data_IF_824279729111
#
_entry.id   IF_824279729111
#
_cell.length_a   1.000
_cell.length_b   1.000
_cell.length_c   1.000
_cell.angle_alpha   90.00
_cell.angle_beta   90.00
_cell.angle_gamma   90.00
#
_symmetry.space_group_name_H-M   'P 1'
#
loop_
_entity.id
_entity.type
_entity.pdbx_description
1 polymer ?
#
# COMPACT_ATOMS: atom_id res chain seq x y z
N UNK A 1 -0.84 -17.97 -17.07
CA UNK A 1 -0.73 -16.60 -16.82
C UNK A 1 -1.31 -16.41 -15.75
N UNK A 2 -0.65 -15.78 -14.71
CA UNK A 2 -0.98 -15.48 -13.19
C UNK A 2 -2.40 -14.46 -13.50
N UNK A 3 -3.37 -14.66 -12.49
CA UNK A 3 -4.73 -14.10 -12.58
C UNK A 3 -3.81 -12.46 -12.17
N UNK A 4 -4.32 -11.47 -12.73
CA UNK A 4 -3.98 -10.49 -12.31
C UNK A 4 -4.54 -9.12 -11.64
N UNK A 5 -3.77 -8.62 -10.25
CA UNK A 5 -4.57 -8.40 -9.15
C UNK A 5 -5.86 -7.12 -9.81
N UNK A 6 -5.76 -6.63 -11.18
CA UNK A 6 -6.14 -5.30 -11.27
C UNK A 6 -8.01 -5.57 -11.25
N UNK A 7 -8.01 -6.57 -11.46
CA UNK A 7 -9.77 -6.50 -11.68
C UNK A 7 -10.60 -7.58 -10.04
N UNK A 8 -9.86 -7.63 -9.33
CA UNK A 8 -9.72 -7.99 -8.05
C UNK A 8 -9.61 -7.64 -6.95
N UNK A 9 -8.47 -6.74 -6.46
CA UNK A 9 -7.64 -6.13 -5.94
C UNK A 9 -8.46 -4.65 -5.19
N UNK A 10 -9.09 -4.35 -4.20
CA UNK A 10 -9.32 -3.40 -3.88
C UNK A 10 -9.85 -3.40 -2.42
N UNK A 11 -9.14 -2.55 -1.30
CA UNK A 11 -10.21 -2.37 0.18
C UNK A 11 -11.43 -2.38 0.19
N UNK A 12 -11.81 -2.81 1.44
CA UNK A 12 -12.95 -2.13 1.71
C UNK A 12 -13.50 -1.21 1.76
N UNK A 13 -14.76 -0.68 0.18
CA UNK A 13 -15.30 0.86 0.15
C UNK A 13 -15.96 1.58 1.52
N UNK A 14 -16.39 2.45 1.29
CA UNK A 14 -17.14 3.43 2.16
C UNK A 14 -16.47 3.77 3.53
N UNK A 15 -17.28 4.26 4.95
CA UNK A 15 -17.12 4.30 5.84
C UNK A 15 -17.31 3.68 6.67
N UNK A 16 -18.39 2.43 6.76
CA UNK A 16 -18.82 1.67 7.84
C UNK A 16 -17.91 0.95 8.64
N UNK A 17 -18.44 0.47 9.87
CA UNK A 17 -17.18 0.01 11.02
C UNK A 17 -16.05 -1.29 10.22
N UNK A 18 -16.36 -1.71 9.28
CA UNK A 18 -15.74 -3.16 8.67
C UNK A 18 -14.97 -2.10 7.21
N UNK A 19 -15.57 -0.90 6.92
CA UNK A 19 -14.71 0.04 5.81
C UNK A 19 -13.09 -0.13 6.28
N UNK A 20 -12.31 0.35 5.21
CA UNK A 20 -10.90 0.37 5.13
C UNK A 20 -10.34 1.67 5.23
N UNK A 21 -11.21 2.39 5.38
CA UNK A 21 -11.45 3.75 6.19
C UNK A 21 -11.66 4.02 7.65
N UNK A 22 -12.37 3.35 8.26
CA UNK A 22 -12.01 2.62 9.71
C UNK A 22 -11.58 1.76 9.86
N UNK A 23 -10.81 0.78 9.33
CA UNK A 23 -9.94 0.22 9.87
C UNK A 23 -8.22 0.29 9.52
N UNK A 24 -7.88 1.74 8.66
CA UNK A 24 -6.71 1.99 8.53
C UNK A 24 -5.66 2.73 9.18
N UNK A 25 -5.56 1.97 10.54
CA UNK A 25 -4.32 2.72 11.75
C UNK A 25 -3.52 2.31 11.42
N UNK A 26 -2.94 1.00 10.95
CA UNK A 26 -1.59 0.54 11.13
C UNK A 26 -1.04 1.14 9.65
N UNK A 27 -1.41 1.52 8.43
CA UNK A 27 -1.10 2.51 7.55
C UNK A 27 -0.92 3.40 7.91
N UNK A 28 -1.77 4.20 8.95
CA UNK A 28 -1.49 5.31 9.26
C UNK A 28 -0.08 5.55 10.09
N UNK A 29 -0.20 4.50 11.01
CA UNK A 29 1.32 4.57 11.99
C UNK A 29 2.54 4.68 11.01
N UNK A 30 2.43 3.94 10.00
CA UNK A 30 3.29 3.42 9.11
C UNK A 30 3.53 5.07 8.12
N UNK A 31 2.89 5.57 7.68
CA UNK A 31 3.02 6.82 7.12
C UNK A 31 3.29 7.97 8.44
N UNK A 32 3.00 8.07 9.93
CA UNK A 32 3.84 9.00 10.75
C UNK A 32 5.26 8.52 11.40
N UNK A 33 5.65 7.67 11.05
CA UNK A 33 7.26 6.86 11.18
C UNK A 33 7.86 7.20 9.80
N UNK A 34 7.18 7.49 9.07
CA UNK A 34 7.98 8.16 7.58
C UNK A 34 7.60 9.29 7.27
N UNK A 35 7.17 9.53 8.66
CA UNK A 35 7.15 11.49 8.01
C UNK A 35 8.13 12.32 7.80
N UNK A 36 9.39 12.10 9.06
CA UNK A 36 10.28 12.93 8.91
C UNK A 36 10.86 12.68 7.14
N UNK A 37 10.98 11.80 6.87
CA UNK A 37 11.52 11.22 5.54
C UNK A 37 10.70 11.91 4.08
N UNK A 38 9.22 12.10 4.33
CA UNK A 38 8.53 12.39 3.57
C UNK A 38 8.84 14.24 3.64
N UNK A 39 8.35 14.63 4.75
CA UNK A 39 9.01 16.30 4.49
C UNK A 39 9.61 16.38 4.35
N UNK A 40 11.27 15.99 4.45
CA UNK A 40 12.62 16.07 3.93
C UNK A 40 12.82 16.02 2.41
N UNK A 41 11.95 15.08 1.79
CA UNK A 41 12.27 14.75 0.71
C UNK A 41 10.99 15.78 -0.38
N UNK A 42 10.03 16.17 0.22
CA UNK A 42 9.13 17.04 -0.25
C UNK A 42 9.71 18.91 0.15
N UNK A 43 10.58 19.08 1.02
CA UNK A 43 11.50 19.93 1.20
C UNK A 43 12.24 20.29 -0.06
N UNK A 44 13.18 19.09 -0.46
CA UNK A 44 14.33 18.84 -0.78
C UNK A 44 13.44 19.53 -2.73
N UNK A 45 12.78 18.68 -2.53
CA UNK A 45 12.47 18.70 -4.07
C UNK A 45 11.99 20.03 -4.65
N UNK A 46 10.91 20.89 -3.62
CA UNK A 46 10.53 22.36 -3.85
C UNK A 46 11.66 23.23 -4.06
N UNK A 47 12.68 23.21 -2.90
CA UNK A 47 13.87 23.83 -2.60
C UNK A 47 14.62 23.86 -3.79
N UNK A 48 14.87 22.70 -4.84
CA UNK A 48 15.61 22.62 -5.84
C UNK A 48 15.12 23.30 -6.87
N UNK A 49 13.84 22.89 -6.74
CA UNK A 49 12.75 23.17 -8.54
C UNK A 49 12.27 24.31 -8.58
N UNK A 50 12.40 24.80 -7.09
CA UNK A 50 11.26 26.00 -6.51
C UNK A 50 9.75 26.56 -8.07
N UNK A 51 9.35 25.59 -8.53
CA UNK A 51 8.68 25.02 -9.10
C UNK A 51 6.96 26.38 -9.43
N UNK A 52 7.17 26.77 -10.66
CA UNK A 52 5.52 27.78 -10.39
C UNK A 52 4.18 26.33 -10.24
N UNK A 53 4.12 25.60 -10.22
CA UNK A 53 3.02 24.53 -10.77
C UNK A 53 4.16 22.91 -10.07
N UNK A 54 3.69 22.55 -9.30
CA UNK A 54 4.17 20.64 -8.70
C UNK A 54 3.00 19.89 -8.91
N UNK A 55 3.67 18.64 -9.54
CA UNK A 55 2.69 17.31 -9.51
C UNK A 55 3.14 16.16 -8.72
N UNK A 56 2.25 16.27 -7.74
CA UNK A 56 2.42 15.22 -6.47
C UNK A 56 1.48 14.01 -6.63
N UNK A 57 2.05 12.86 -6.66
CA UNK A 57 1.25 11.68 -6.99
C UNK A 57 1.17 10.91 -5.16
N UNK A 58 0.21 10.11 -5.02
CA UNK A 58 -0.19 9.27 -3.92
C UNK A 58 -0.49 8.28 -4.71
N UNK A 59 0.40 6.77 -4.87
CA UNK A 59 0.17 5.90 -5.44
C UNK A 59 -0.22 4.71 -4.64
N UNK A 60 -1.37 3.98 -4.59
CA UNK A 60 -1.92 3.42 -3.83
C UNK A 60 -3.03 3.79 -2.75
N UNK A 61 -3.50 5.05 -3.08
CA UNK A 61 -4.22 5.54 -1.99
C UNK A 61 -5.30 5.03 -1.50
N UNK A 62 -5.61 3.95 -1.75
CA UNK A 62 -6.90 3.23 -0.96
C UNK A 62 -8.39 4.60 -1.11
N UNK A 63 -8.99 4.43 0.17
CA UNK A 63 -10.14 4.46 0.28
C UNK A 63 -10.36 5.97 1.67
N UNK A 64 -9.14 5.42 2.35
CA UNK A 64 -9.15 6.44 3.81
C UNK A 64 -8.44 7.32 3.71
N UNK A 65 -8.24 8.04 5.35
CA UNK A 65 -8.17 9.70 5.41
C UNK A 65 -6.64 9.69 5.18
N UNK A 66 -5.80 8.48 5.12
CA UNK A 66 -4.20 8.43 4.99
C UNK A 66 -4.08 9.12 4.01
N UNK A 67 -4.42 9.21 3.05
CA UNK A 67 -4.44 10.00 1.64
C UNK A 67 -3.98 11.24 1.63
N UNK A 68 -4.98 11.74 2.48
CA UNK A 68 -5.50 13.28 2.86
C UNK A 68 -4.19 14.14 3.88
N UNK A 69 -3.70 13.02 4.53
CA UNK A 69 -2.74 13.57 5.28
C UNK A 69 -1.33 13.17 4.61
N UNK A 70 -1.62 12.80 3.96
CA UNK A 70 0.26 13.24 2.71
C UNK A 70 -0.81 14.59 2.14
N UNK A 71 -1.64 14.94 1.42
CA UNK A 71 -1.82 15.92 1.39
C UNK A 71 -1.60 17.21 2.15
N UNK A 72 -1.82 17.11 3.25
CA UNK A 72 -1.66 17.86 3.90
C UNK A 72 -0.20 18.10 4.63
N UNK A 73 0.58 17.05 4.52
CA UNK A 73 1.84 17.13 4.90
C UNK A 73 3.06 18.54 3.86
N UNK A 74 2.35 17.48 2.58
CA UNK A 74 2.76 18.55 1.28
C UNK A 74 2.32 20.08 1.08
N UNK A 75 0.95 20.39 1.56
CA UNK A 75 0.88 21.76 1.52
C UNK A 75 1.28 22.35 2.82
N UNK A 76 1.53 21.82 4.26
CA UNK A 76 2.38 22.60 5.52
C UNK A 76 4.09 22.54 5.07
N UNK A 77 4.39 21.50 4.49
CA UNK A 77 6.03 21.89 4.33
C UNK A 77 5.88 23.13 3.56
N UNK A 78 5.45 22.32 2.00
CA UNK A 78 5.65 23.81 0.93
C UNK A 78 5.37 24.71 1.44
N UNK A 79 4.39 25.25 2.69
CA UNK A 79 3.60 26.63 2.69
C UNK A 79 4.86 27.09 3.92
N UNK A 80 5.05 26.07 4.59
CA UNK A 80 6.24 26.46 5.67
C UNK A 80 7.33 26.98 4.65
N UNK A 81 8.40 26.61 3.80
CA UNK A 81 8.98 26.71 2.70
C UNK A 81 9.02 28.04 2.30
N UNK A 82 7.94 28.14 1.32
CA UNK A 82 7.40 29.60 0.90
C UNK A 82 8.06 30.29 1.60
N UNK A 83 7.30 30.42 2.86
CA UNK A 83 7.01 31.52 4.13
C UNK A 83 8.36 32.05 4.17
N UNK A 84 9.60 31.22 4.63
CA UNK A 84 10.47 31.52 4.90
C UNK A 84 12.04 31.88 3.94
N UNK A 85 11.72 31.45 2.62
CA UNK A 85 12.27 32.11 1.73
C UNK A 85 11.75 33.95 1.17
N UNK A 86 10.27 33.72 1.75
CA UNK A 86 9.86 35.44 1.77
C UNK A 86 8.98 35.45 0.00
N UNK A 87 8.90 34.21 -0.37
CA UNK A 87 8.11 34.25 -1.64
C UNK A 87 7.23 35.02 -1.59
N UNK A 88 6.56 35.97 -2.40
CA UNK A 88 4.99 36.13 -2.40
C UNK A 88 3.99 35.97 -3.23
N UNK A 89 4.34 34.92 -4.36
CA UNK A 89 3.72 33.85 -5.32
C UNK A 89 3.72 32.41 -4.76
N UNK A 90 2.53 31.53 -4.88
CA UNK A 90 2.26 30.09 -4.15
C UNK A 90 2.25 29.27 -5.65
N UNK A 91 3.08 28.08 -5.44
CA UNK A 91 2.83 27.18 -6.54
C UNK A 91 1.43 27.24 -6.20
N UNK A 92 1.04 26.68 -7.45
CA UNK A 92 0.09 25.48 -7.80
C UNK A 92 0.20 23.99 -7.34
N UNK A 93 -0.24 23.34 -6.32
CA UNK A 93 -0.09 22.26 -6.47
C UNK A 93 -1.15 21.15 -6.77
N UNK A 94 -0.92 20.02 -7.78
CA UNK A 94 -2.01 19.47 -8.20
C UNK A 94 -1.60 17.93 -7.90
N UNK A 95 -2.01 17.45 -7.17
CA UNK A 95 -2.50 16.04 -6.60
C UNK A 95 -2.93 14.66 -7.40
N UNK A 96 -2.28 14.09 -7.12
CA UNK A 96 -2.92 12.72 -8.18
C UNK A 96 -2.98 11.52 -7.34
N UNK A 97 -4.49 11.65 -7.16
CA UNK A 97 -4.77 9.73 -6.30
C UNK A 97 -4.66 8.89 -7.14
N UNK A 98 -3.75 7.70 -7.02
CA UNK A 98 -3.76 6.65 -7.79
C UNK A 98 -4.03 4.91 -6.94
N UNK A 99 -5.02 4.49 -7.73
CA UNK A 99 -5.52 3.37 -7.26
C UNK A 99 -5.67 2.52 -8.28
N UNK A 100 -6.02 1.38 -8.23
CA UNK A 100 -6.67 0.54 -9.33
C UNK A 100 -8.48 1.02 -9.37
N UNK A 101 -8.73 0.33 -10.51
CA UNK A 101 -10.18 0.77 -11.22
C UNK A 101 -11.35 0.52 -10.00
N UNK A 102 -11.03 -0.33 -9.23
CA UNK A 102 -11.97 -1.04 -8.05
C UNK A 102 -12.15 -0.26 -7.20
N UNK A 103 -11.01 0.84 -6.93
CA UNK A 103 -11.14 1.58 -5.79
C UNK A 103 -12.17 2.39 -5.55
N UNK A 104 -12.25 2.70 -4.11
CA UNK A 104 -14.01 3.64 -4.29
C UNK A 104 -13.48 5.19 -4.38
N UNK A 105 -13.26 5.63 -5.55
CA UNK A 105 -12.79 6.78 -5.35
C UNK A 105 -14.06 7.96 -5.30
N UNK A 106 -15.13 7.38 -5.41
CA UNK A 106 -16.69 7.74 -5.02
C UNK A 106 -16.22 8.78 -3.22
N UNK A 107 -16.14 7.42 -2.81
CA UNK A 107 -15.59 7.75 -1.14
C UNK A 107 -14.57 8.78 -0.66
N UNK A 108 -13.40 8.64 -1.87
CA UNK A 108 -12.39 9.78 -1.70
C UNK A 108 -13.03 11.25 -1.84
N UNK A 109 -13.35 11.29 -3.42
CA UNK A 109 -13.89 12.60 -3.30
C UNK A 109 -14.81 13.01 -3.16
N UNK A 110 -15.73 12.47 -2.09
CA UNK A 110 -16.53 13.10 -0.92
C UNK A 110 -15.77 13.47 0.34
N UNK A 111 -14.89 13.00 0.51
CA UNK A 111 -14.04 13.00 1.68
C UNK A 111 -13.40 14.50 1.46
N UNK A 112 -12.82 14.34 0.33
CA UNK A 112 -12.04 15.35 0.02
C UNK A 112 -13.03 17.16 -0.07
N UNK A 113 -14.27 17.12 0.05
CA UNK A 113 -14.70 18.13 0.11
C UNK A 113 -15.35 18.52 1.64
N UNK A 114 -15.19 17.68 2.35
CA UNK A 114 -14.69 17.60 3.98
C UNK A 114 -13.47 18.56 4.50
N UNK A 115 -12.68 17.81 4.10
CA UNK A 115 -10.90 17.89 3.78
C UNK A 115 -11.13 19.62 3.73
N UNK A 116 -11.52 20.00 2.62
CA UNK A 116 -11.71 20.72 1.39
C UNK A 116 -12.11 22.42 2.99
N UNK A 117 -13.31 22.43 3.17
CA UNK A 117 -14.02 23.48 3.95
C UNK A 117 -13.01 23.25 5.51
N UNK A 118 -12.41 22.35 5.70
CA UNK A 118 -11.77 22.48 7.65
C UNK A 118 -10.62 23.16 6.97
N UNK A 119 -9.58 22.50 6.08
CA UNK A 119 -8.48 23.39 6.06
C UNK A 119 -8.62 24.95 5.28
N UNK A 120 -9.28 25.38 4.09
CA UNK A 120 -9.86 26.53 4.21
C UNK A 120 -10.43 27.45 5.54
N UNK A 121 -11.19 26.74 6.56
CA UNK A 121 -11.05 27.32 7.86
C UNK A 121 -9.86 27.67 8.66
N UNK A 122 -9.18 26.34 8.61
CA UNK A 122 -7.82 26.81 9.63
C UNK A 122 -6.92 27.51 8.95
N UNK A 123 -6.90 27.40 7.31
CA UNK A 123 -5.40 27.96 6.98
C UNK A 123 -5.64 29.59 6.11
N UNK A 124 -7.26 29.39 5.52
CA UNK A 124 -7.35 30.89 5.15
C UNK A 124 -6.10 30.85 3.74
N UNK A 125 -5.90 32.33 4.24
CA UNK A 125 -5.09 33.15 3.19
C UNK A 125 -3.80 32.16 3.25
N UNK A 126 -3.29 31.66 3.74
CA UNK A 126 -2.34 30.62 3.99
C UNK A 126 -2.27 29.10 3.25
N UNK A 127 -3.23 29.14 3.03
CA UNK A 127 -3.83 27.74 1.87
C UNK A 127 -2.80 27.88 0.70
N UNK A 128 -1.81 26.89 0.41
CA UNK A 128 -1.49 26.84 -1.24
C UNK A 128 -2.25 26.23 -1.70
N UNK A 129 -2.61 26.98 -3.04
CA UNK A 129 -3.58 26.34 -4.08
C UNK A 129 -3.02 25.19 -4.52
N UNK A 130 -4.37 24.34 -4.61
CA UNK A 130 -4.65 23.07 -4.48
C UNK A 130 -5.73 22.51 -5.45
N UNK A 131 -5.23 21.32 -6.36
CA UNK A 131 -6.12 20.25 -7.06
C UNK A 131 -5.99 18.92 -7.12
N UNK A 132 -7.18 18.50 -7.24
CA UNK A 132 -7.33 16.74 -6.80
C UNK A 132 -7.47 16.42 -7.84
N UNK A 133 -6.81 14.86 -8.08
CA UNK A 133 -7.60 14.00 -9.33
C UNK A 133 -7.46 12.80 -8.72
N UNK A 134 -8.32 11.83 -9.79
CA UNK A 134 -8.11 10.50 -9.13
C UNK A 134 -7.78 9.94 -10.58
N UNK A 135 -7.00 9.11 -10.52
CA UNK A 135 -5.89 8.10 -11.75
C UNK A 135 -6.05 6.73 -11.36
N UNK A 136 -7.06 6.45 -12.16
CA UNK A 136 -7.33 4.43 -12.09
C UNK A 136 -6.38 3.92 -13.23
N UNK A 137 -5.69 2.97 -12.48
CA UNK A 137 -4.75 2.48 -13.14
C UNK A 137 -3.60 1.76 -12.31
N UNK A 138 -2.93 0.54 -12.64
CA UNK A 138 -1.84 -0.05 -11.76
C UNK A 138 -0.75 0.49 -12.10
N UNK A 139 0.21 0.77 -10.73
CA UNK A 139 1.60 1.71 -10.96
C UNK A 139 2.34 0.74 -11.29
N UNK A 140 2.09 -0.41 -11.84
CA UNK A 140 3.14 -1.22 -12.35
C UNK A 140 2.97 -1.41 -14.14
N UNK A 141 2.24 -0.29 -14.52
CA UNK A 141 2.39 0.25 -15.97
C UNK A 141 2.85 1.61 -15.40
N UNK A 142 2.97 2.67 -16.82
CA UNK A 142 2.68 3.74 -17.34
C UNK A 142 1.12 4.57 -16.70
N UNK A 143 1.25 5.74 -15.90
CA UNK A 143 0.04 6.19 -15.53
C UNK A 143 0.19 7.56 -16.03
N UNK A 144 1.56 8.41 -16.31
CA UNK A 144 1.34 9.45 -16.49
C UNK A 144 2.38 9.46 -18.02
N UNK A 145 2.30 10.85 -18.48
CA UNK A 145 3.54 11.47 -19.34
C UNK A 145 4.81 11.57 -19.06
N UNK A 146 5.66 11.37 -19.70
CA UNK A 146 6.69 11.14 -19.85
C UNK A 146 7.14 13.18 -19.15
N UNK A 147 8.26 13.06 -17.68
CA UNK A 147 8.53 13.61 -17.28
C UNK A 147 7.43 15.04 -16.38
N UNK A 148 6.24 14.73 -16.27
CA UNK A 148 5.00 14.82 -15.55
C UNK A 148 5.28 15.50 -13.92
N UNK A 149 5.92 14.21 -13.35
CA UNK A 149 5.52 14.23 -12.17
C UNK A 149 6.93 14.55 -11.09
N UNK A 150 6.87 15.37 -10.17
CA UNK A 150 7.58 16.43 -9.32
C UNK A 150 7.97 15.24 -7.76
N UNK A 151 6.97 14.57 -7.71
CA UNK A 151 6.64 13.86 -6.39
C UNK A 151 5.93 12.55 -6.55
N UNK A 152 6.30 11.66 -6.26
CA UNK A 152 5.81 10.42 -6.09
C UNK A 152 5.86 9.49 -4.57
N UNK A 153 4.84 9.56 -3.95
CA UNK A 153 4.64 8.90 -2.76
C UNK A 153 4.00 7.41 -2.98
N UNK A 154 4.51 6.40 -2.45
CA UNK A 154 3.71 5.09 -2.40
C UNK A 154 3.79 4.74 -0.62
N UNK A 155 3.19 4.40 -0.15
CA UNK A 155 2.67 3.77 1.21
C UNK A 155 1.72 2.36 1.30
N UNK A 156 2.21 1.56 1.90
CA UNK A 156 1.61 0.04 2.24
C UNK A 156 1.06 -0.50 1.11
N UNK A 157 1.93 -0.52 -0.36
CA UNK A 157 1.28 -0.36 -1.39
C UNK A 157 2.00 -1.71 -2.32
N UNK A 158 3.57 -1.45 -2.19
CA UNK A 158 4.62 -2.18 -2.89
C UNK A 158 4.43 -3.58 -2.40
N UNK A 159 4.24 -3.72 -1.68
CA UNK A 159 3.92 -5.21 -0.64
C UNK A 159 2.80 -5.93 -1.69
N UNK A 160 1.77 -5.53 -2.95
CA UNK A 160 0.86 -5.88 -3.60
C UNK A 160 1.62 -6.88 -4.68
N UNK A 161 1.56 -7.59 -5.15
CA UNK A 161 2.14 -8.12 -6.66
C UNK A 161 1.08 -8.03 -7.70
N UNK A 162 1.51 -7.55 -8.63
CA UNK A 162 0.71 -7.23 -9.91
C UNK A 162 0.53 -8.84 -10.25
N UNK A 163 0.35 -9.65 -9.81
CA UNK A 163 -0.32 -11.28 -10.20
C UNK A 163 0.10 -12.29 -9.27
N UNK A 164 -0.54 -12.76 -8.93
CA UNK A 164 -0.75 -14.13 -8.21
C UNK A 164 0.33 -14.96 -8.20
N UNK A 165 1.40 -15.15 -8.03
CA UNK A 165 2.77 -16.31 -8.39
C UNK A 165 2.22 -17.55 -9.01
N UNK A 166 2.20 -18.18 -9.80
CA UNK A 166 1.98 -18.95 -10.34
C UNK A 166 2.88 -20.60 -10.13
N UNK A 167 3.47 -21.42 -9.97
CA UNK A 167 4.16 -22.44 -9.66
C UNK A 167 4.30 -22.93 -11.07
N UNK A 168 5.28 -23.57 -11.59
CA UNK A 168 4.74 -24.79 -12.72
C UNK A 168 3.95 -25.49 -13.01
N UNK A 169 3.53 -25.77 -13.95
CA UNK A 169 2.06 -26.67 -14.44
C UNK A 169 2.18 -27.21 -14.22
N UNK A 170 1.19 -27.36 -12.84
CA UNK A 170 0.86 -28.86 -12.58
C UNK A 170 0.31 -29.23 -10.90
N UNK A 171 1.96 -28.07 -10.23
CA UNK A 171 1.99 -28.71 -8.88
C UNK A 171 1.24 -27.26 -8.49
N UNK A 172 0.37 -28.16 -6.95
CA UNK A 172 -0.01 -27.02 -5.83
C UNK A 172 1.55 -25.94 -5.27
N UNK A 173 1.06 -25.54 -5.40
CA UNK A 173 2.41 -24.50 -4.82
C UNK A 173 2.68 -24.57 -3.77
N UNK A 174 1.31 -24.46 -2.92
CA UNK A 174 1.68 -24.04 -1.46
C UNK A 174 0.98 -24.89 -0.30
N UNK A 175 0.73 -26.22 -0.79
CA UNK A 175 -0.26 -27.25 0.02
C UNK A 175 -2.09 -26.72 0.40
N UNK A 176 -2.13 -26.09 2.11
CA UNK A 176 -3.06 -25.61 2.77
C UNK A 176 -2.38 -24.54 3.02
N UNK A 177 -1.31 -23.82 2.94
CA UNK A 177 -0.92 -22.59 3.00
C UNK A 177 -1.35 -21.14 1.88
N UNK A 178 -1.39 -19.98 2.56
CA UNK A 178 -2.51 -19.07 1.62
C UNK A 178 -0.82 -18.18 1.38
N UNK A 179 0.25 -18.34 1.65
CA UNK A 179 1.23 -17.45 1.14
C UNK A 179 2.33 -18.20 1.66
N UNK A 180 3.55 -17.97 1.49
CA UNK A 180 5.14 -18.13 2.26
C UNK A 180 4.55 -19.29 3.78
N UNK A 181 5.89 -20.18 4.06
CA UNK A 181 5.26 -20.92 5.11
C UNK A 181 6.89 -21.72 5.18
N UNK A 182 6.55 -21.98 7.02
CA UNK A 182 7.68 -22.72 6.93
C UNK A 182 7.81 -24.07 6.32
N UNK A 183 6.74 -24.91 5.57
CA UNK A 183 6.57 -25.80 5.39
C UNK A 183 6.61 -25.78 3.59
N UNK A 184 6.57 -24.42 2.77
CA UNK A 184 6.30 -24.19 2.07
C UNK A 184 7.74 -24.80 0.98
N UNK A 185 7.70 -25.54 -0.07
CA UNK A 185 8.80 -25.52 -1.21
C UNK A 185 9.66 -24.76 -1.61
N UNK A 186 10.84 -24.86 -1.62
CA UNK A 186 11.56 -23.32 -2.05
C UNK A 186 11.38 -22.54 -3.25
N UNK A 187 10.73 -23.82 -4.21
CA UNK A 187 10.09 -23.28 -5.36
C UNK A 187 9.21 -21.99 -5.17
N UNK A 188 8.67 -22.01 -4.47
CA UNK A 188 7.38 -21.33 -3.98
C UNK A 188 8.11 -19.80 -3.56
N UNK A 189 9.00 -19.82 -2.80
CA UNK A 189 10.03 -18.81 -1.87
C UNK A 189 10.18 -18.33 -3.41
N UNK A 190 10.98 -18.54 -4.59
CA UNK A 190 11.54 -18.22 -5.58
C UNK A 190 10.85 -17.24 -6.35
N UNK A 191 9.46 -18.43 -6.11
CA UNK A 191 8.29 -17.94 -7.32
C UNK A 191 7.79 -16.40 -7.04
N UNK A 192 8.05 -16.17 -5.88
CA UNK A 192 7.52 -14.78 -4.95
C UNK A 192 8.21 -13.91 -4.93
N UNK A 193 10.10 -14.24 -4.87
CA UNK A 193 10.79 -13.37 -4.85
C UNK A 193 11.03 -12.45 -6.43
N UNK A 194 11.15 -13.78 -7.02
CA UNK A 194 11.46 -13.24 -8.48
C UNK A 194 10.22 -12.44 -9.00
N UNK A 195 8.77 -12.50 -8.40
CA UNK A 195 7.61 -11.90 -8.91
C UNK A 195 7.80 -10.34 -8.31
N UNK A 196 7.87 -10.01 -7.35
CA UNK A 196 8.57 -8.85 -6.59
C UNK A 196 9.44 -8.20 -7.37
N UNK A 197 10.81 -9.42 -7.97
CA UNK A 197 11.73 -8.55 -8.34
C UNK A 197 11.41 -7.78 -9.84
N UNK A 198 10.72 -8.55 -10.71
CA UNK A 198 10.36 -7.93 -12.01
C UNK A 198 8.89 -6.79 -11.74
N UNK A 199 8.37 -7.12 -10.26
CA UNK A 199 7.42 -5.82 -10.43
C UNK A 199 7.69 -4.69 -9.83
N UNK A 200 8.84 -4.82 -9.25
CA UNK A 200 9.61 -3.57 -8.05
C UNK A 200 10.65 -2.86 -9.63
N UNK A 201 11.01 -3.53 -10.32
CA UNK A 201 11.63 -3.24 -11.45
C UNK A 201 10.72 -2.65 -12.81
N UNK A 202 9.87 -3.08 -12.99
CA UNK A 202 8.56 -2.26 -13.71
C UNK A 202 8.11 -1.17 -13.04
N UNK A 203 7.85 -1.15 -11.72
CA UNK A 203 7.35 0.51 -11.44
C UNK A 203 8.31 1.35 -11.56
N UNK A 204 9.66 0.82 -11.24
CA UNK A 204 11.09 1.71 -11.03
C UNK A 204 10.79 2.00 -12.39
N UNK A 205 10.57 1.59 -13.67
CA UNK A 205 11.06 1.80 -14.97
C UNK A 205 9.80 3.12 -15.21
N UNK A 206 8.79 2.51 -14.86
CA UNK A 206 7.83 3.54 -15.24
C UNK A 206 7.77 4.95 -14.50
N UNK A 207 7.87 5.31 -13.43
CA UNK A 207 8.33 6.03 -12.54
C UNK A 207 9.42 6.61 -12.82
N UNK A 208 10.45 6.40 -13.10
CA UNK A 208 11.42 7.28 -13.37
C UNK A 208 11.91 8.11 -15.00
N UNK A 209 10.58 6.86 -16.02
CA UNK A 209 9.85 8.00 -17.17
C UNK A 209 9.13 9.34 -16.55
N UNK A 210 8.33 8.94 -15.98
CA UNK A 210 7.40 9.93 -15.45
C UNK A 210 7.93 10.98 -14.97
N UNK A 211 9.01 10.98 -13.52
CA UNK A 211 9.35 11.87 -13.18
C UNK A 211 10.28 13.12 -13.61
N UNK A 212 9.79 14.22 -13.46
CA UNK A 212 11.12 15.54 -13.75
C UNK A 212 12.41 15.28 -13.35
N UNK A 213 13.47 16.19 -14.19
CA UNK A 213 14.86 16.40 -13.32
C UNK A 213 14.78 16.31 -11.75
N UNK A 214 15.32 16.18 -11.16
CA UNK A 214 15.14 16.63 -9.52
C UNK A 214 14.26 16.00 -8.93
N UNK A 215 13.21 15.44 -9.58
CA UNK A 215 11.95 14.91 -8.63
C UNK A 215 12.58 13.91 -7.84
N UNK A 216 11.76 13.76 -6.60
CA UNK A 216 12.03 12.37 -5.75
C UNK A 216 10.73 11.72 -5.90
N UNK A 217 11.19 10.34 -4.86
CA UNK A 217 10.23 9.60 -4.81
C UNK A 217 10.15 9.01 -3.04
N UNK A 218 9.37 9.10 -2.55
CA UNK A 218 9.09 8.21 -1.19
C UNK A 218 8.35 7.01 -1.11
N UNK A 219 8.99 5.69 -1.01
CA UNK A 219 8.94 4.44 -0.79
C UNK A 219 8.58 3.72 0.72
N UNK A 220 7.38 3.76 1.15
CA UNK A 220 7.64 2.48 2.50
C UNK A 220 6.34 1.89 2.71
N UNK A 221 6.76 0.33 2.89
CA UNK A 221 5.87 -0.96 2.59
C UNK A 221 6.51 -1.80 3.90
N UNK A 222 5.76 -2.99 3.78
CA UNK A 222 5.74 -4.06 4.73
C UNK A 222 7.19 -4.88 4.45
N UNK A 223 8.55 -5.15 5.03
CA UNK A 223 9.52 -5.75 4.57
C UNK A 223 9.50 -7.10 5.44
N UNK A 224 10.92 -8.04 4.86
CA UNK A 224 10.99 -8.60 6.16
C UNK A 224 12.59 -8.63 6.82
N UNK A 225 12.79 -9.27 7.50
CA UNK A 225 14.61 -8.81 8.23
C UNK A 225 15.38 -9.93 7.31
N UNK A 226 15.10 -10.55 6.15
CA UNK A 226 15.49 -11.43 5.34
C UNK A 226 16.43 -12.71 5.80
N UNK A 227 15.64 -13.30 6.92
CA UNK A 227 15.98 -14.52 7.30
C UNK A 227 15.38 -15.72 6.44
N UNK A 228 16.17 -17.02 6.09
CA UNK A 228 15.82 -18.42 5.95
C UNK A 228 16.13 -19.46 6.90
N UNK A 229 14.83 -20.05 7.07
CA UNK A 229 13.65 -20.60 6.55
C UNK A 229 13.07 -19.05 6.62
N UNK A 230 11.84 -18.48 5.80
CA UNK A 230 11.03 -17.38 6.53
C UNK A 230 10.20 -17.23 7.58
N UNK A 231 10.79 -16.64 8.26
CA UNK A 231 10.73 -16.28 9.86
C UNK A 231 10.29 -15.28 9.87
N UNK A 232 8.90 -14.75 9.77
CA UNK A 232 9.29 -13.36 9.91
C UNK A 232 7.43 -13.27 10.61
N UNK A 233 7.07 -12.17 10.84
CA UNK A 233 5.76 -11.50 11.74
C UNK A 233 4.63 -11.97 10.65
N UNK A 234 4.72 -11.82 9.35
CA UNK A 234 3.55 -11.62 7.99
C UNK A 234 3.62 -12.95 7.60
N UNK A 235 4.56 -14.11 7.58
CA UNK A 235 4.17 -15.55 7.61
C UNK A 235 3.65 -16.61 8.95
N UNK A 236 3.93 -15.90 9.83
CA UNK A 236 2.81 -16.19 10.87
C UNK A 236 1.57 -15.59 11.35
N UNK A 237 1.34 -14.61 10.53
CA UNK A 237 0.82 -13.89 10.80
C UNK A 237 -0.84 -14.27 9.61
N UNK A 238 0.04 -14.63 8.43
CA UNK A 238 -0.66 -15.55 7.32
C UNK A 238 -0.87 -17.12 7.44
N UNK A 239 -0.12 -17.40 7.97
CA UNK A 239 -0.22 -18.93 8.66
C UNK A 239 -1.99 -19.14 10.14
N UNK A 240 -2.01 -17.68 10.77
CA UNK A 240 -3.59 -17.93 11.36
C UNK A 240 -4.38 -17.85 10.09
N UNK A 241 -4.36 -17.20 9.31
CA UNK A 241 -5.28 -17.02 8.38
C UNK A 241 -5.43 -18.38 7.54
N UNK A 242 -4.29 -18.73 7.33
CA UNK A 242 -4.59 -20.26 6.52
C UNK A 242 -4.94 -21.44 7.55
N UNK A 243 -4.81 -21.41 8.81
CA UNK A 243 -5.42 -22.43 9.89
C UNK A 243 -6.75 -22.22 9.69
N UNK A 244 -7.52 -20.69 9.92
CA UNK A 244 -8.59 -20.46 9.90
C UNK A 244 -9.64 -21.13 9.20
N UNK A 245 -9.04 -20.94 7.59
CA UNK A 245 -9.71 -21.37 6.61
C UNK A 245 -9.33 -23.04 6.31
N UNK A 246 -8.87 -23.61 7.09
CA UNK A 246 -8.26 -25.11 7.12
C UNK A 246 -8.97 -25.81 7.71
N UNK A 247 -9.94 -24.76 8.71
CA UNK A 247 -10.66 -25.67 10.02
C UNK A 247 -12.33 -24.97 9.20
N UNK A 248 -12.84 -24.20 8.38
CA UNK A 248 -13.82 -24.17 7.58
C UNK A 248 -13.68 -25.00 6.12
N UNK A 249 -12.87 -25.52 5.57
CA UNK A 249 -12.68 -26.96 5.17
C UNK A 249 -12.88 -27.89 5.84
N UNK A 250 -12.72 -28.20 6.83
CA UNK A 250 -12.93 -29.36 7.89
C UNK A 250 -14.55 -29.46 8.42
N UNK A 251 -14.98 -28.39 8.34
CA UNK A 251 -16.39 -28.05 8.44
C UNK A 251 -17.44 -27.81 7.15
N UNK A 252 -16.48 -28.09 6.29
CA UNK A 252 -17.77 -28.23 4.70
C UNK A 252 -17.78 -27.20 4.55
N UNK A 253 -17.24 -25.86 5.18
CA UNK A 253 -18.11 -24.17 4.54
C UNK A 253 -17.71 -23.62 3.37
N UNK A 254 -16.27 -24.72 3.38
CA UNK A 254 -15.14 -24.67 1.82
C UNK A 254 -14.58 -25.71 1.59
N UNK A 255 -15.13 -25.59 0.13
CA UNK A 255 -14.50 -27.00 -0.73
C UNK A 255 -12.59 -26.87 -0.85
N UNK A 256 -12.24 -27.81 -0.45
CA UNK A 256 -10.62 -28.04 0.06
C UNK A 256 -10.11 -27.66 -1.33
N UNK A 257 -10.50 -28.02 -2.55
CA UNK A 257 -9.63 -27.45 -3.74
C UNK A 257 -9.57 -26.44 -3.70
N UNK A 258 -10.65 -25.55 -3.15
CA UNK A 258 -10.23 -23.82 -3.37
C UNK A 258 -9.36 -23.49 -2.29
N UNK A 259 -9.20 -23.90 -1.60
CA UNK A 259 -7.85 -23.83 -0.19
C UNK A 259 -6.41 -24.22 -0.92
N UNK A 260 -6.64 -25.11 -1.80
CA UNK A 260 -5.27 -25.70 -2.28
C UNK A 260 -4.69 -25.01 -3.42
N UNK A 261 -5.46 -23.80 -4.30
CA UNK A 261 -5.28 -23.12 -5.28
C UNK A 261 -5.26 -21.75 -5.11
N UNK A 262 -5.69 -21.45 -3.60
CA UNK A 262 -5.71 -20.38 -3.07
C UNK A 262 -4.14 -19.64 -2.33
N UNK A 263 -3.79 -18.36 -3.51
CA UNK A 263 -2.62 -18.00 -3.04
C UNK A 263 -2.30 -16.26 -2.80
N UNK A 264 -2.56 -15.72 -1.80
CA UNK A 264 -1.84 -14.14 -1.54
C UNK A 264 -1.23 -13.78 -2.91
N UNK A 265 -1.33 -12.62 -3.42
CA UNK A 265 -0.64 -11.98 -4.14
C UNK A 265 0.34 -10.90 -3.56
N UNK A 266 0.98 -10.97 -2.20
CA UNK A 266 1.56 -9.96 -1.74
C UNK A 266 3.58 -11.12 -1.13
N UNK A 267 4.07 -10.17 -0.98
CA UNK A 267 5.38 -9.94 -0.85
C UNK A 267 6.28 -9.03 -0.03
N UNK A 268 6.84 -9.52 1.08
CA UNK A 268 7.44 -8.32 2.31
C UNK A 268 8.88 -9.10 2.07
N UNK A 269 9.58 -8.24 1.08
CA UNK A 269 10.91 -8.75 0.79
C UNK A 269 12.24 -7.68 1.74
N UNK A 270 12.99 -8.42 1.90
CA UNK A 270 14.45 -7.70 2.64
C UNK A 270 15.06 -6.19 2.06
N UNK A 271 15.45 -5.45 2.74
CA UNK A 271 15.98 -4.71 2.48
C UNK A 271 17.55 -4.66 1.02
N UNK A 272 17.52 -5.72 1.45
CA UNK A 272 18.80 -5.80 0.59
C UNK A 272 18.40 -6.62 -0.92
N UNK A 273 17.34 -6.73 -1.04
CA UNK A 273 16.43 -7.39 -1.83
C UNK A 273 15.78 -6.16 -2.59
N UNK A 274 15.45 -4.88 -2.06
CA UNK A 274 15.05 -3.82 -2.72
C UNK A 274 16.18 -3.22 -3.08
N UNK A 275 17.43 -3.07 -2.16
CA UNK A 275 18.54 -2.24 -3.06
C UNK A 275 19.03 -3.00 -3.92
N UNK A 276 19.14 -4.44 -4.35
CA UNK A 276 19.41 -5.20 -5.25
C UNK A 276 18.75 -4.85 -6.76
N UNK A 277 17.58 -4.42 -6.30
CA UNK A 277 16.91 -4.12 -7.60
C UNK A 277 16.83 -2.60 -7.95
N UNK A 278 17.07 -2.02 -6.95
CA UNK A 278 17.57 -0.50 -6.99
C UNK A 278 19.11 -0.37 -8.20
N UNK A 279 19.67 -1.14 -7.32
CA UNK A 279 21.17 -1.08 -8.03
C UNK A 279 20.98 -1.39 -9.23
N UNK A 280 20.67 -2.61 -9.84
CA UNK A 280 20.69 -3.20 -11.12
C UNK A 280 19.73 -2.42 -12.12
N UNK A 281 18.39 -1.66 -11.67
CA UNK A 281 18.33 -0.46 -12.61
C UNK A 281 19.05 0.80 -13.01
N UNK A 282 19.88 1.10 -11.98
CA UNK A 282 20.72 1.98 -12.30
C UNK A 282 19.84 2.97 -12.50
N UNK A 283 19.11 3.61 -12.29
CA UNK A 283 17.85 4.49 -12.66
C UNK A 283 17.35 5.87 -11.44
N UNK A 284 17.81 5.47 -10.45
CA UNK A 284 17.76 6.17 -9.30
C UNK A 284 18.79 6.25 -7.86
N UNK A 285 19.45 7.22 -7.99
CA UNK A 285 19.95 7.46 -6.28
C UNK A 285 19.31 7.14 -5.49
N UNK A 286 19.83 6.25 -4.50
CA UNK A 286 19.00 5.99 -3.54
C UNK A 286 19.61 6.86 -2.22
N UNK A 287 18.94 7.96 -2.06
CA UNK A 287 19.73 9.17 -1.01
C UNK A 287 19.24 8.50 0.59
N UNK A 288 18.15 7.72 0.72
CA UNK A 288 18.08 7.14 2.51
C UNK A 288 17.35 6.47 1.99
N UNK A 289 17.34 4.72 3.11
CA UNK A 289 16.70 3.40 3.23
C UNK A 289 17.11 3.36 4.58
N UNK A 290 15.62 3.36 5.70
CA UNK A 290 15.52 2.64 6.94
C UNK A 290 14.25 1.74 7.45
N UNK A 291 14.67 1.26 8.19
CA UNK A 291 13.40 0.18 9.15
C UNK A 291 13.48 0.38 9.77
N UNK A 292 12.06 0.73 10.37
CA UNK A 292 11.26 0.68 11.44
C UNK A 292 10.21 -0.81 11.86
N UNK A 293 10.18 -0.52 12.65
CA UNK A 293 9.36 -1.78 13.40
C UNK A 293 7.90 -1.17 13.82
N UNK A 294 6.59 -1.96 13.03
CA UNK A 294 5.00 -1.83 13.42
C UNK A 294 4.78 -2.99 14.30
N UNK A 295 4.03 -2.34 15.21
CA UNK A 295 3.05 -3.66 15.84
C UNK A 295 1.86 -4.10 14.88
N UNK A 296 1.36 -4.92 14.94
CA UNK A 296 0.20 -5.62 14.22
C UNK A 296 -0.99 -4.92 14.69
N UNK A 297 -0.93 -4.75 15.85
CA UNK A 297 -2.42 -4.10 16.74
C UNK A 297 -2.09 -2.74 16.44
N UNK A 298 -2.43 -1.94 15.35
CA UNK A 298 -1.89 -0.59 15.80
C UNK A 298 -2.72 0.27 16.66
N UNK A 299 -3.05 0.18 17.40
CA UNK A 299 -3.75 0.82 18.84
C UNK A 299 -2.86 0.41 20.03
N UNK A 300 -2.17 -0.54 19.96
CA UNK A 300 -1.49 -0.89 21.04
C UNK A 300 -0.21 -0.32 21.30
N UNK A 301 -0.26 0.97 22.20
CA UNK A 301 0.57 2.01 22.52
C UNK A 301 0.68 1.82 23.91
N UNK A 302 0.55 0.77 24.96
CA UNK A 302 1.19 0.97 26.23
C UNK A 302 0.84 -0.72 26.99
N UNK A 303 1.70 -0.55 28.01
CA UNK A 303 1.86 -1.75 29.55
C UNK A 303 1.10 -2.30 29.49
N UNK A 304 0.07 -3.02 28.80
CA UNK A 304 -1.11 -4.00 29.72
C UNK A 304 -1.94 -4.52 28.15
N UNK A 305 -1.37 -5.70 28.00
CA UNK A 305 -1.90 -6.46 26.92
C UNK A 305 -3.25 -7.03 27.37
N UNK A 306 -3.60 -6.44 26.44
CA UNK A 306 -5.52 -7.16 26.36
C UNK A 306 -5.48 -8.15 24.61
N UNK A 307 -5.51 -9.50 25.07
CA UNK A 307 -5.24 -10.19 23.77
C UNK A 307 -6.58 -10.29 22.67
N UNK A 308 -8.17 -9.97 23.75
CA UNK A 308 -8.68 -9.76 22.85
C UNK A 308 -9.12 -8.65 21.82
N UNK A 309 -9.02 -7.77 22.13
CA UNK A 309 -9.21 -6.21 22.09
C UNK A 309 -7.93 -6.45 20.76
N UNK A 310 -6.88 -6.95 20.92
CA UNK A 310 -5.71 -6.82 19.62
C UNK A 310 -6.17 -7.60 19.06
N UNK A 311 -6.64 -9.26 19.18
CA UNK A 311 -6.79 -9.50 17.69
C UNK A 311 -8.39 -8.93 16.99
N UNK A 312 -9.52 -8.75 17.90
CA UNK A 312 -10.43 -8.15 16.91
C UNK A 312 -9.54 -6.33 15.93
N UNK A 313 -8.37 -5.66 16.45
CA UNK A 313 -8.13 -4.53 16.00
C UNK A 313 -7.52 -5.00 14.62
N UNK A 314 -6.62 -6.35 14.85
CA UNK A 314 -5.38 -6.68 13.74
C UNK A 314 -6.56 -7.50 12.81
N UNK A 315 -7.64 -8.30 13.40
CA UNK A 315 -8.65 -8.91 12.42
C UNK A 315 -9.14 -8.11 11.47
N UNK A 316 -9.55 -6.58 12.16
CA UNK A 316 -10.24 -5.47 11.22
C UNK A 316 -9.65 -4.61 10.65
N UNK A 317 -8.63 -4.42 10.73
CA UNK A 317 -7.04 -4.36 9.80
C UNK A 317 -7.41 -5.13 8.31
N UNK A 318 -7.14 -6.84 8.98
CA UNK A 318 -7.09 -7.64 8.32
C UNK A 318 -8.03 -8.08 7.22
N UNK A 319 -9.03 -7.97 7.42
CA UNK A 319 -10.24 -8.22 6.65
C UNK A 319 -10.63 -6.93 5.70
N UNK A 320 -10.44 -5.73 6.44
CA UNK A 320 -10.61 -4.62 5.21
C UNK A 320 -9.82 -4.69 4.53
N UNK A 321 -8.58 -5.03 4.23
CA UNK A 321 -7.72 -4.85 3.42
C UNK A 321 -8.12 -6.63 2.75
N UNK A 322 -8.25 -7.24 3.04
CA UNK A 322 -8.32 -8.51 2.08
C UNK A 322 -9.66 -9.65 1.69
N UNK A 323 -10.95 -9.03 2.49
CA UNK A 323 -12.04 -8.93 2.08
C UNK A 323 -12.27 -9.08 0.68
N UNK A 324 -12.15 -8.61 -0.09
CA UNK A 324 -12.67 -8.09 -1.59
C UNK A 324 -11.95 -9.03 -2.65
N UNK A 325 -10.34 -9.29 -2.19
CA UNK A 325 -9.97 -10.34 -3.06
C UNK A 325 -10.16 -11.50 -2.19
N UNK A 326 -10.98 -11.97 -1.96
CA UNK A 326 -11.20 -12.87 -1.58
C UNK A 326 -12.95 -13.43 -2.42
N UNK A 327 -13.70 -12.47 -2.13
CA UNK A 327 -14.80 -12.21 -2.77
C UNK A 327 -15.07 -12.50 -4.54
N UNK A 328 -14.02 -11.60 -4.85
CA UNK A 328 -13.64 -11.53 -6.23
C UNK A 328 -12.78 -12.89 -6.76
N UNK A 329 -11.95 -13.53 -5.63
CA UNK A 329 -11.43 -14.70 -6.24
C UNK A 329 -12.51 -15.83 -6.03
N UNK A 330 -13.56 -15.52 -5.69
CA UNK A 330 -14.86 -16.53 -4.82
C UNK A 330 -16.54 -16.49 -5.75
N UNK A 331 -16.13 -16.37 -7.18
CA UNK A 331 -17.27 -17.49 -7.72
C UNK A 331 -17.02 -19.07 -7.21
N UNK A 332 -15.69 -19.03 -6.34
CA UNK A 332 -15.83 -19.72 -5.60
C UNK A 332 -16.26 -20.28 -3.80
N UNK A 333 -16.67 -18.84 -3.05
CA UNK A 333 -17.27 -19.05 -1.97
C UNK A 333 -18.59 -18.55 -1.85
N UNK A 334 -19.54 -19.67 -1.28
CA UNK A 334 -20.99 -19.64 -1.29
C UNK A 334 -20.90 -18.30 -0.07
N UNK A 335 -21.75 -16.98 -0.58
CA UNK A 335 -22.48 -15.70 0.79
C UNK A 335 -22.77 -16.25 1.93
N UNK A 336 -22.79 -17.69 2.07
CA UNK A 336 -23.11 -17.59 4.01
C UNK A 336 -22.09 -17.82 4.83
N UNK A 337 -20.39 -17.82 3.96
CA UNK A 337 -19.22 -17.76 4.64
C UNK A 337 -19.16 -16.56 5.27
N UNK A 338 -19.51 -15.35 4.29
CA UNK A 338 -19.32 -14.03 5.04
C UNK A 338 -19.93 -13.78 6.37
N UNK A 339 -21.10 -14.40 7.02
CA UNK A 339 -21.78 -14.14 7.94
C UNK A 339 -20.84 -14.95 8.97
N UNK A 340 -20.70 -16.20 9.36
CA UNK A 340 -20.15 -16.62 10.29
C UNK A 340 -18.49 -16.18 11.15
N UNK A 341 -17.81 -14.83 10.10
CA UNK A 341 -16.71 -14.50 10.55
C UNK A 341 -17.23 -12.92 11.21
N UNK A 342 -18.46 -13.19 11.40
CA UNK A 342 -19.30 -11.89 12.11
C UNK A 342 -18.68 -11.82 13.65
N UNK A 343 -18.86 -12.62 14.10
CA UNK A 343 -18.28 -13.23 15.78
C UNK A 343 -16.52 -13.11 16.06
#
# INVERSE_FOLDING_TARGET
MGKRIEGILHMVGGAGETSYASNSKFPENVLHMAKPVLEEAIGRVYMSLLPERMAVVDLGCSSGPNTLEVVSEVLDVIGKLRRSLGRQEMPEILFFLNDLPGNDFNHVFRSLGDYKRKVEEEKGKLLVPYYVVGVPGSFYGRLFPCQSVHFFNASCCLNWLSQVPEGEQGVLLNNKNIYIAETSPLEVVKAYQEKHQRDLSEFLRCRHAELCYGARMVLSFPGSKGSYPPSGDVEYFFGLLAEALSAFVSQGIIEEDKLLTFNLPYYTPSMEEVKAVIHREDLFDLEQAQIFEANWDPFDDSAAFDGIVSGKNVAGNVRAAFQPFRERTSQSFHEGSTSQLKA
#
